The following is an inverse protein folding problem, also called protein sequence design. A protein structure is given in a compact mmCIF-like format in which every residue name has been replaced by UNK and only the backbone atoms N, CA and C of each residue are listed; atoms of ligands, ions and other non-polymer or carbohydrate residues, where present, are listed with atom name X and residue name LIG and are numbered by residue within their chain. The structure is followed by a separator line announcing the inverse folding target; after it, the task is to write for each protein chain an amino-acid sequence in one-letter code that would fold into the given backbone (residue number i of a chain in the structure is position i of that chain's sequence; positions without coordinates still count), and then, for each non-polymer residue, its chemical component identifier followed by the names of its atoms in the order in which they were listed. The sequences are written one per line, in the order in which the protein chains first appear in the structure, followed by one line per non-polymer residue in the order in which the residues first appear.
data_IF_432657686126
#
_entry.id   IF_432657686126
#
_cell.length_a   1.000
_cell.length_b   1.000
_cell.length_c   1.000
_cell.angle_alpha   90.00
_cell.angle_beta   90.00
_cell.angle_gamma   90.00
#
_symmetry.space_group_name_H-M   'P 1'
#
loop_
_entity.id
_entity.type
_entity.pdbx_description
1 polymer ?
#
# COMPACT_ATOMS: atom_id res chain seq x y z
N UNK A 1 12.50 -19.01 -5.57
CA UNK A 1 12.90 -18.66 -6.36
C UNK A 1 14.47 -18.84 -5.60
N UNK A 2 15.74 -18.62 -6.28
CA UNK A 2 16.98 -18.71 -5.23
C UNK A 2 17.42 -17.91 -4.16
N UNK A 3 17.69 -18.05 -3.05
CA UNK A 3 18.10 -16.71 -2.58
C UNK A 3 19.30 -16.08 -2.77
N UNK A 4 19.91 -16.17 -4.00
CA UNK A 4 20.86 -15.22 -4.57
C UNK A 4 20.40 -14.32 -5.41
N UNK A 5 19.32 -15.12 -6.41
CA UNK A 5 18.73 -13.85 -7.14
C UNK A 5 17.50 -13.18 -6.66
N UNK A 6 17.31 -13.58 -5.44
CA UNK A 6 16.38 -12.47 -4.94
C UNK A 6 17.17 -11.63 -4.01
N UNK A 7 18.16 -11.88 -3.71
CA UNK A 7 19.30 -11.14 -2.80
C UNK A 7 19.76 -9.60 -4.07
N UNK A 8 19.84 -10.45 -5.50
CA UNK A 8 20.38 -9.40 -5.99
C UNK A 8 19.36 -8.76 -6.74
N UNK A 9 17.89 -9.39 -6.80
CA UNK A 9 16.97 -8.28 -6.61
C UNK A 9 16.44 -7.03 -6.15
N UNK A 10 16.33 -7.65 -4.37
CA UNK A 10 16.44 -6.53 -3.57
C UNK A 10 17.44 -5.48 -3.47
N UNK A 11 18.29 -5.85 -3.40
CA UNK A 11 20.07 -5.48 -3.80
C UNK A 11 19.77 -4.05 -4.78
N UNK A 12 19.84 -4.28 -6.38
CA UNK A 12 19.72 -3.32 -6.98
C UNK A 12 18.09 -2.78 -7.30
N UNK A 13 17.13 -3.25 -6.42
CA UNK A 13 16.06 -1.96 -6.25
C UNK A 13 16.36 -0.93 -4.54
N UNK A 14 16.75 -1.73 -4.24
CA UNK A 14 17.38 -0.60 -2.83
C UNK A 14 18.34 0.39 -3.41
N UNK A 15 19.36 0.07 -4.13
CA UNK A 15 20.23 1.09 -4.64
C UNK A 15 19.52 1.89 -5.83
N UNK A 16 18.72 1.36 -6.58
CA UNK A 16 17.94 2.13 -8.08
C UNK A 16 17.24 3.52 -7.38
N UNK A 17 16.82 3.03 -6.38
CA UNK A 17 15.79 3.82 -5.96
C UNK A 17 15.72 4.26 -4.81
N UNK A 18 16.93 4.56 -4.07
CA UNK A 18 18.10 4.88 -2.93
C UNK A 18 16.91 4.66 -1.69
N UNK A 19 15.92 3.19 -1.41
CA UNK A 19 15.48 2.32 -0.55
C UNK A 19 16.49 2.58 1.03
N UNK A 20 15.69 2.55 1.89
CA UNK A 20 16.11 1.74 3.67
C UNK A 20 16.00 0.52 3.17
N UNK A 21 14.62 -0.25 2.89
CA UNK A 21 14.81 -2.14 2.82
C UNK A 21 13.82 -2.20 1.57
N UNK A 22 14.03 -3.19 1.16
CA UNK A 22 13.36 -4.22 -0.29
C UNK A 22 13.32 -5.49 0.25
N UNK A 23 12.02 -5.83 0.21
CA UNK A 23 11.47 -7.45 0.28
C UNK A 23 10.61 -7.85 -1.05
N UNK A 24 11.45 -9.07 -1.63
CA UNK A 24 10.57 -9.72 -2.60
C UNK A 24 9.43 -10.86 -2.03
N UNK A 25 8.49 -10.75 -2.09
CA UNK A 25 7.82 -11.39 -2.17
C UNK A 25 6.95 -12.35 -3.43
N UNK A 26 5.90 -13.84 -3.19
CA UNK A 26 5.72 -14.38 -4.14
C UNK A 26 4.31 -13.84 -4.76
N UNK A 27 3.76 -12.93 -4.26
CA UNK A 27 2.86 -11.78 -5.23
C UNK A 27 2.41 -10.77 -4.43
N UNK A 28 1.21 -9.48 -4.89
CA UNK A 28 0.94 -8.63 -4.61
C UNK A 28 0.39 -8.88 -3.10
N UNK A 29 -0.48 -10.13 -2.89
CA UNK A 29 -1.83 -9.89 -1.29
C UNK A 29 -0.90 -10.10 -0.46
N UNK A 30 0.54 -10.79 -0.49
CA UNK A 30 1.30 -11.24 0.39
C UNK A 30 2.40 -9.87 0.66
N UNK A 31 2.64 -8.84 -0.17
CA UNK A 31 3.30 -7.84 -0.49
C UNK A 31 2.31 -6.63 0.37
N UNK A 32 0.77 -6.99 0.31
CA UNK A 32 0.32 -5.78 1.60
C UNK A 32 -0.33 -6.51 2.60
N UNK A 33 -0.25 -7.98 2.92
CA UNK A 33 -0.36 -8.76 4.39
C UNK A 33 0.77 -8.31 5.40
N UNK A 34 1.80 -9.08 4.42
CA UNK A 34 3.08 -8.60 5.19
C UNK A 34 3.61 -7.57 6.45
N UNK A 35 3.08 -6.18 5.69
CA UNK A 35 3.08 -4.95 6.41
C UNK A 35 2.45 -5.21 7.71
N UNK A 36 0.84 -5.47 7.15
CA UNK A 36 0.00 -5.67 8.25
C UNK A 36 0.53 -6.29 9.48
N UNK A 37 0.71 -7.82 9.13
CA UNK A 37 1.20 -8.85 10.40
C UNK A 37 2.18 -8.17 11.23
N UNK A 38 2.88 -7.91 10.04
CA UNK A 38 4.54 -7.11 11.39
C UNK A 38 3.61 -5.73 12.34
N UNK A 39 2.43 -4.95 12.21
CA UNK A 39 1.62 -4.07 13.04
C UNK A 39 1.45 -4.55 14.44
N UNK A 40 1.19 -6.24 14.33
CA UNK A 40 0.25 -7.27 15.63
C UNK A 40 -1.02 -6.64 15.91
N UNK A 41 -1.48 -6.68 14.60
CA UNK A 41 -2.87 -5.93 14.51
C UNK A 41 -4.05 -7.03 15.77
N UNK A 42 -4.94 -6.60 16.78
CA UNK A 42 -5.58 -7.18 17.15
C UNK A 42 -7.24 -7.42 16.74
N UNK A 43 -8.02 -8.38 17.10
CA UNK A 43 -9.59 -8.19 16.52
C UNK A 43 -10.15 -7.06 17.00
N UNK A 44 -11.54 -5.98 16.14
CA UNK A 44 -11.34 -5.07 16.23
C UNK A 44 -10.59 -3.66 15.61
N UNK A 45 -9.31 -3.75 15.82
CA UNK A 45 -8.41 -2.92 14.93
C UNK A 45 -8.76 -2.81 13.55
N UNK A 46 -8.88 -1.25 13.17
CA UNK A 46 -9.36 -0.84 12.07
C UNK A 46 -7.78 -0.13 10.88
N UNK A 47 -8.33 -0.68 9.65
CA UNK A 47 -7.56 -0.22 8.64
C UNK A 47 -8.27 0.63 8.02
N UNK A 48 -7.98 2.13 7.72
CA UNK A 48 -8.76 2.72 6.56
C UNK A 48 -8.33 1.94 4.83
N UNK A 49 -9.66 2.35 4.14
CA UNK A 49 -9.17 1.91 2.34
C UNK A 49 -10.68 2.33 1.62
N UNK A 50 -10.36 2.02 0.30
CA UNK A 50 -11.45 2.34 -0.03
C UNK A 50 -12.17 1.25 -0.93
N UNK A 51 -13.29 1.41 -0.96
CA UNK A 51 -14.31 -0.10 -1.49
C UNK A 51 -14.06 0.03 -3.28
N UNK A 52 -13.45 1.08 -3.29
CA UNK A 52 -13.45 0.74 -5.36
C UNK A 52 -11.64 0.61 -5.26
N UNK A 53 -11.43 -0.86 -5.03
CA UNK A 53 -10.08 -1.50 -5.28
C UNK A 53 -10.30 -3.08 -5.64
N UNK A 54 -8.83 -3.57 -5.84
CA UNK A 54 -9.11 -5.05 -5.92
C UNK A 54 -9.12 -5.83 -4.76
N UNK A 55 -9.95 -6.78 -4.40
CA UNK A 55 -10.46 -7.36 -3.49
C UNK A 55 -9.07 -7.68 -2.43
N UNK A 56 -7.96 -7.91 -3.05
CA UNK A 56 -6.78 -8.93 -2.53
C UNK A 56 -6.71 -7.32 -1.19
N UNK A 57 -6.33 -5.55 -1.69
CA UNK A 57 -6.99 -4.88 -0.31
C UNK A 57 -7.50 -5.05 0.63
N UNK A 58 -8.64 -5.14 0.53
CA UNK A 58 -9.60 -5.24 1.68
C UNK A 58 -9.28 -6.97 2.10
N UNK A 59 -9.53 -8.18 1.29
CA UNK A 59 -9.12 -9.17 1.75
C UNK A 59 -7.89 -9.68 2.87
N UNK A 60 -6.56 -8.42 2.61
CA UNK A 60 -5.67 -8.73 3.35
C UNK A 60 -5.58 -8.44 4.95
N UNK A 61 -6.49 -6.95 4.69
CA UNK A 61 -7.02 -6.60 5.92
C UNK A 61 -7.53 -7.26 7.05
N UNK A 62 -8.26 -8.28 6.26
CA UNK A 62 -9.29 -9.29 7.03
C UNK A 62 -8.43 -10.32 7.67
N UNK A 63 -7.62 -10.95 6.41
CA UNK A 63 -6.81 -11.96 6.77
C UNK A 63 -5.69 -11.58 7.90
N UNK A 64 -4.91 -9.92 7.96
CA UNK A 64 -4.36 -9.60 9.55
C UNK A 64 -5.21 -9.23 10.85
N UNK A 65 -6.54 -10.26 10.65
CA UNK A 65 -7.10 -9.49 11.76
C UNK A 65 -8.12 -8.50 12.19
N UNK A 66 -7.46 -7.46 11.32
CA UNK A 66 -8.45 -6.33 11.27
C UNK A 66 -9.35 -6.43 10.58
N UNK A 67 -10.36 -4.93 10.53
CA UNK A 67 -11.42 -4.58 10.06
C UNK A 67 -11.19 -3.54 9.15
N UNK A 68 -11.71 -4.03 7.80
CA UNK A 68 -11.39 -2.85 6.94
C UNK A 68 -12.38 -1.75 7.18
N UNK A 69 -12.52 -0.74 7.11
CA UNK A 69 -13.05 0.84 7.25
C UNK A 69 -12.93 1.74 5.61
N UNK A 70 -14.43 1.88 5.10
CA UNK A 70 -14.53 2.54 4.26
C UNK A 70 -14.17 3.65 3.96
N UNK A 71 -13.80 4.20 3.34
CA UNK A 71 -13.45 5.72 2.57
C UNK A 71 -14.33 5.86 1.13
N UNK A 72 -14.79 7.05 0.84
CA UNK A 72 -15.52 6.81 -0.48
C UNK A 72 -14.07 7.16 -1.33
N UNK A 73 -14.29 7.55 -2.76
CA UNK A 73 -13.58 8.01 -3.45
C UNK A 73 -13.60 9.33 -4.12
N UNK A 74 -12.71 10.03 -5.28
CA UNK A 74 -13.40 11.38 -5.39
C UNK A 74 -14.17 11.03 -6.78
N UNK A 75 -14.94 11.67 -7.62
CA UNK A 75 -15.67 11.35 -8.59
C UNK A 75 -14.89 11.86 -9.84
N UNK A 76 -13.97 12.53 -9.75
CA UNK A 76 -12.90 12.68 -10.83
C UNK A 76 -11.60 12.01 -11.08
N UNK A 77 -11.10 10.98 -10.01
CA UNK A 77 -9.88 10.73 -10.11
C UNK A 77 -10.39 9.22 -9.40
N UNK A 78 -11.32 8.39 -9.11
CA UNK A 78 -11.61 7.25 -8.46
C UNK A 78 -10.45 7.10 -7.42
N UNK A 79 -9.40 7.68 -6.97
CA UNK A 79 -9.01 7.31 -6.34
C UNK A 79 -9.86 8.05 -4.78
N UNK A 80 -8.80 7.77 -3.44
CA UNK A 80 -9.36 7.70 -2.01
C UNK A 80 -9.60 8.86 -1.81
N UNK A 81 -10.84 9.86 -1.24
CA UNK A 81 -10.78 11.17 -1.12
C UNK A 81 -10.72 11.25 0.78
N UNK A 82 -9.16 12.34 0.58
CA UNK A 82 -8.75 12.21 1.85
C UNK A 82 -9.17 13.46 2.78
N UNK A 83 -10.32 14.22 2.14
CA UNK A 83 -10.77 14.82 2.77
C UNK A 83 -12.35 13.72 4.27
N UNK A 84 -12.69 13.20 3.47
CA UNK A 84 -13.47 12.15 4.18
C UNK A 84 -12.28 10.96 5.11
N UNK A 85 -11.32 10.90 5.28
CA UNK A 85 -10.42 10.11 6.11
C UNK A 85 -10.69 10.58 7.36
N UNK A 86 -10.40 11.46 7.84
CA UNK A 86 -10.45 11.81 9.52
C UNK A 86 -11.68 11.61 9.88
N UNK A 87 -12.96 12.05 9.32
CA UNK A 87 -14.29 11.52 9.63
C UNK A 87 -14.20 9.69 10.15
N UNK A 88 -13.82 8.78 9.73
CA UNK A 88 -14.01 7.72 9.52
C UNK A 88 -12.77 6.99 10.63
N UNK A 89 -12.00 7.81 11.36
CA UNK A 89 -11.09 7.45 12.38
C UNK A 89 -11.49 7.42 13.71
N UNK A 90 -11.82 6.55 14.54
CA UNK A 90 -11.81 5.87 15.69
C UNK A 90 -10.30 5.90 16.72
N UNK A 91 -10.35 4.95 17.93
CA UNK A 91 -9.57 5.22 18.68
C UNK A 91 -9.21 3.74 18.25
N UNK A 92 -9.91 2.93 17.65
CA UNK A 92 -9.43 1.66 16.88
C UNK A 92 -8.77 1.51 15.83
N UNK A 93 -8.49 2.98 15.50
CA UNK A 93 -7.72 2.71 13.75
C UNK A 93 -6.12 2.80 13.72
N UNK A 94 -5.57 1.94 12.96
CA UNK A 94 -4.60 1.86 12.88
C UNK A 94 -3.22 2.30 12.08
N UNK A 95 -3.83 2.04 10.72
CA UNK A 95 -3.45 2.32 9.24
C UNK A 95 -4.84 3.06 8.42
N UNK A 96 -3.90 3.64 7.76
CA UNK A 96 -4.60 4.21 6.04
C UNK A 96 -3.71 3.46 5.24
N UNK A 97 -4.81 3.04 4.17
CA UNK A 97 -4.21 2.27 3.18
C UNK A 97 -4.79 2.77 1.98
N UNK A 98 -4.11 3.66 1.32
CA UNK A 98 -4.70 3.88 0.08
C UNK A 98 -3.94 3.42 -1.27
N UNK A 99 -5.44 3.13 -1.91
CA UNK A 99 -4.67 2.11 -3.21
C UNK A 99 -4.79 3.30 -4.34
N UNK A 100 -3.14 3.49 -5.10
CA UNK A 100 -3.12 4.06 -6.26
C UNK A 100 -3.60 3.50 -7.60
N UNK A 101 -4.65 3.93 -7.77
CA UNK A 101 -5.56 2.89 -9.45
C UNK A 101 -4.94 3.83 -10.41
N UNK A 102 -4.83 2.09 -11.46
CA UNK A 102 -4.75 2.70 -13.23
C UNK A 102 -3.64 4.14 -13.14
N UNK A 103 -2.44 4.16 -12.61
CA UNK A 103 -1.19 4.78 -13.01
C UNK A 103 -1.17 5.66 -12.12
N UNK A 104 -2.15 6.42 -11.03
CA UNK A 104 -2.59 7.40 -10.43
C UNK A 104 -2.01 7.35 -9.58
N UNK A 105 -1.59 8.51 -8.27
CA UNK A 105 -1.02 8.56 -6.97
C UNK A 105 -2.20 9.23 -6.25
N UNK A 106 -2.46 8.45 -5.46
CA UNK A 106 -3.35 9.43 -4.50
C UNK A 106 -2.78 10.80 -3.88
N UNK A 107 -3.47 11.95 -2.72
CA UNK A 107 -3.04 12.72 -2.52
C UNK A 107 -2.08 12.72 -1.14
N UNK A 108 -1.19 11.74 -1.26
CA UNK A 108 -0.42 11.18 -0.25
C UNK A 108 0.49 12.24 0.45
N UNK A 109 0.21 14.46 0.05
CA UNK A 109 0.48 14.90 1.05
C UNK A 109 -0.29 15.03 2.04
N UNK A 110 -2.00 14.92 1.78
CA UNK A 110 -2.81 15.09 2.52
C UNK A 110 -2.99 13.99 3.42
N UNK A 111 -2.69 12.51 2.97
CA UNK A 111 -3.00 11.31 3.44
C UNK A 111 -1.70 11.60 4.79
N UNK A 112 -0.53 11.17 4.26
CA UNK A 112 0.17 11.53 5.36
C UNK A 112 0.40 12.68 6.56
N UNK A 113 -0.26 14.10 6.43
CA UNK A 113 -0.50 15.08 7.20
C UNK A 113 -1.54 14.24 8.01
N UNK A 114 -3.32 13.71 7.57
CA UNK A 114 -3.49 12.94 8.62
C UNK A 114 -2.96 11.90 9.29
N UNK A 115 -2.47 11.41 8.98
CA UNK A 115 -1.97 9.90 9.51
C UNK A 115 -0.87 10.61 10.32
N UNK A 116 0.00 11.23 10.37
CA UNK A 116 0.74 11.90 11.53
C UNK A 116 -0.30 12.53 12.58
N UNK A 117 -1.07 13.44 12.15
CA UNK A 117 -1.70 13.76 13.26
C UNK A 117 -2.50 13.04 14.04
N UNK A 118 -3.16 12.09 13.64
CA UNK A 118 -3.47 10.60 14.21
C UNK A 118 -2.71 9.91 15.15
N UNK A 119 -1.16 9.62 14.56
CA UNK A 119 -0.33 8.44 14.75
C UNK A 119 -0.60 7.36 13.84
N UNK A 120 -0.72 7.25 12.87
CA UNK A 120 -1.46 6.35 11.89
C UNK A 120 -0.04 5.57 10.87
N UNK A 121 -0.23 4.73 10.74
CA UNK A 121 0.99 3.66 9.96
C UNK A 121 -0.13 4.09 8.20
N UNK A 122 0.63 4.18 7.29
CA UNK A 122 0.18 4.68 5.88
C UNK A 122 1.27 3.42 4.77
N UNK A 123 0.18 2.95 4.51
CA UNK A 123 0.68 1.60 3.91
C UNK A 123 0.05 1.85 2.35
N UNK A 124 1.02 1.91 0.97
CA UNK A 124 0.40 2.18 -0.40
C UNK A 124 0.02 1.48 -0.49
N UNK A 125 -0.59 0.78 -1.44
CA UNK A 125 -1.08 -0.08 -2.31
C UNK A 125 -1.01 0.24 -3.38
N UNK A 126 0.50 -0.05 -4.07
CA UNK A 126 0.97 0.53 -5.35
C UNK A 126 0.63 -0.68 -6.45
N UNK A 127 -0.07 -1.38 -6.30
CA UNK A 127 -0.32 -3.01 -7.23
C UNK A 127 -0.62 -1.98 -8.85
N UNK A 128 -0.90 -1.03 -8.98
CA UNK A 128 -1.73 -0.47 -10.32
C UNK A 128 -0.40 0.27 -10.95
N UNK A 129 0.04 1.24 -10.10
CA UNK A 129 0.75 2.22 -10.40
C UNK A 129 2.34 2.10 -9.80
N UNK A 130 2.96 1.26 -10.61
CA UNK A 130 4.79 0.82 -10.56
C UNK A 130 4.89 2.33 -11.36
N UNK A 131 6.16 2.89 -11.25
CA UNK A 131 6.77 3.57 -12.10
C UNK A 131 6.31 5.07 -11.40
N UNK A 132 4.57 5.32 -11.40
CA UNK A 132 4.06 6.74 -11.36
C UNK A 132 4.67 7.53 -10.33
N UNK A 133 4.15 8.54 -10.86
CA UNK A 133 5.25 9.54 -9.82
C UNK A 133 3.98 11.13 -9.61
N UNK A 134 4.13 11.39 -8.24
CA UNK A 134 3.75 12.64 -7.41
C UNK A 134 5.08 13.57 -7.30
N UNK A 135 5.01 14.88 -7.74
CA UNK A 135 5.78 15.72 -7.20
C UNK A 135 7.54 15.10 -7.04
N UNK A 136 7.71 14.57 -7.93
CA UNK A 136 9.27 14.00 -8.37
C UNK A 136 9.27 12.39 -7.61
N UNK A 137 8.28 12.37 -6.26
CA UNK A 137 8.14 11.08 -5.63
C UNK A 137 7.98 10.00 -6.40
N UNK A 138 7.87 8.96 -6.60
CA UNK A 138 7.49 7.70 -6.98
C UNK A 138 6.68 6.96 -6.33
N UNK A 139 5.23 6.24 -6.30
CA UNK A 139 4.27 5.65 -5.49
C UNK A 139 4.91 4.43 -5.13
N UNK A 140 4.67 4.45 -3.60
CA UNK A 140 4.89 3.72 -2.88
C UNK A 140 5.91 4.06 -2.27
N UNK A 141 6.72 4.91 -2.28
CA UNK A 141 7.92 5.38 -2.03
C UNK A 141 7.92 6.45 -0.89
N UNK A 142 6.54 7.15 -0.55
CA UNK A 142 5.72 8.35 -0.07
C UNK A 142 5.50 7.88 1.44
N UNK A 143 4.98 6.56 1.78
CA UNK A 143 4.53 6.89 3.06
C UNK A 143 5.75 6.09 3.80
N UNK A 144 5.15 4.97 5.36
CA UNK A 144 6.21 4.00 5.75
C UNK A 144 6.06 2.93 5.33
N UNK A 145 5.43 2.02 4.11
CA UNK A 145 5.73 1.14 3.65
C UNK A 145 4.62 1.10 2.16
N UNK A 146 5.13 1.04 0.94
CA UNK A 146 4.63 0.47 -0.61
C UNK A 146 5.00 -0.56 -0.58
N UNK A 147 3.54 -1.51 -1.34
CA UNK A 147 3.39 -2.81 -1.75
C UNK A 147 3.16 -2.72 -2.99
N UNK A 148 3.95 -3.50 -3.76
CA UNK A 148 3.84 -3.62 -5.32
C UNK A 148 3.10 -5.32 -5.95
N UNK A 149 3.03 -5.30 -6.92
CA UNK A 149 2.15 -6.49 -7.35
C UNK A 149 2.76 -6.68 -8.67
N UNK A 150 3.36 -7.71 -9.01
CA UNK A 150 4.42 -8.16 -10.32
C UNK A 150 3.58 -9.08 -11.11
N UNK A 151 2.54 -9.87 -11.04
CA UNK A 151 1.38 -10.17 -11.59
C UNK A 151 0.78 -10.11 -13.27
N UNK A 152 0.82 -11.40 -13.78
CA UNK A 152 0.93 -11.14 -15.60
C UNK A 152 -0.08 -9.79 -16.21
N UNK A 153 -0.76 -9.61 -15.13
CA UNK A 153 -1.68 -7.88 -15.65
C UNK A 153 -1.05 -7.07 -15.46
N UNK A 154 -0.01 -6.80 -15.06
CA UNK A 154 0.78 -5.49 -13.95
C UNK A 154 1.19 -5.03 -14.97
N UNK A 155 1.80 -3.29 -15.59
CA UNK A 155 2.90 -2.63 -16.23
C UNK A 155 4.02 -3.23 -15.85
N UNK A 156 4.71 -3.81 -15.42
CA UNK A 156 5.68 -4.69 -14.98
C UNK A 156 5.29 -5.75 -14.59
N UNK A 157 5.79 -7.12 -15.20
CA UNK A 157 5.40 -8.28 -14.66
C UNK A 157 6.58 -9.49 -14.96
N UNK A 158 6.25 -10.27 -13.73
CA UNK A 158 6.91 -11.70 -13.75
C UNK A 158 6.75 -12.74 -13.84
N UNK A 159 5.28 -13.05 -14.69
CA UNK A 159 3.96 -13.56 -13.95
C UNK A 159 4.11 -14.09 -12.58
N UNK A 160 4.70 -13.92 -12.01
CA UNK A 160 3.70 -13.79 -9.95
C UNK A 160 4.92 -12.90 -10.14
N UNK A 161 4.72 -12.17 -8.59
CA UNK A 161 5.77 -11.47 -7.67
C UNK A 161 4.91 -10.58 -7.00
N UNK A 162 5.56 -9.84 -6.18
CA UNK A 162 5.41 -8.42 -5.20
C UNK A 162 6.99 -8.35 -4.32
N UNK A 163 6.75 -7.00 -3.71
CA UNK A 163 7.50 -6.43 -3.18
C UNK A 163 6.98 -5.45 -2.25
N UNK A 164 7.50 -5.26 -1.36
CA UNK A 164 7.62 -4.46 0.03
C UNK A 164 8.64 -3.74 0.24
#
# INVERSE_FOLDING_TARGET
MPIIIRNIFEDYVKERFNLQDCIAVNNGSSAIIAPLWSMDLKPGDEVITTPFTFISTVTSIIIAGAKPVFVDINEDDYLINPGLIEHAITSKTKAIMPVHLFGQVCNMGRINEIAKKHNLVVIEDTSQSFGAKSEGKMAGMMSDVGTFSFQKTKNINTFEGGMI
#
